data_IF_808616832822
#
_entry.id   IF_808616832822
#
_cell.length_a   1.000
_cell.length_b   1.000
_cell.length_c   1.000
_cell.angle_alpha   90.00
_cell.angle_beta   90.00
_cell.angle_gamma   90.00
#
_symmetry.space_group_name_H-M   'P 1'
#
loop_
_entity.id
_entity.type
_entity.pdbx_description
1 polymer ?
#
# COMPACT_ATOMS: atom_id res chain seq x y z
N UNK A 1 49.97 21.01 36.95
CA UNK A 1 49.76 21.50 35.76
C UNK A 1 49.14 19.81 35.62
N UNK A 2 47.69 19.41 35.37
CA UNK A 2 47.20 18.24 34.88
C UNK A 2 46.62 18.84 33.26
N UNK A 3 47.21 19.04 32.32
CA UNK A 3 46.44 18.89 31.08
C UNK A 3 46.43 17.86 30.34
N UNK A 4 46.22 16.84 30.64
CA UNK A 4 46.25 15.37 30.38
C UNK A 4 45.23 14.57 29.74
N UNK A 5 44.20 15.57 31.17
CA UNK A 5 42.96 14.71 32.00
C UNK A 5 41.63 14.95 30.40
N UNK A 6 41.36 16.30 30.42
CA UNK A 6 40.86 17.30 29.35
C UNK A 6 40.68 16.51 28.09
N UNK A 7 41.79 16.73 27.62
CA UNK A 7 41.60 15.89 26.24
C UNK A 7 41.02 14.61 25.75
N UNK A 8 41.34 13.87 26.87
CA UNK A 8 41.56 12.02 26.78
C UNK A 8 39.34 12.06 27.06
N UNK A 9 39.14 12.80 27.63
CA UNK A 9 37.59 13.25 27.82
C UNK A 9 37.17 13.60 26.28
N UNK A 10 37.70 14.99 25.78
CA UNK A 10 36.85 15.17 24.11
C UNK A 10 37.21 13.76 23.94
N UNK A 11 38.14 13.35 23.53
CA UNK A 11 38.32 12.45 22.77
C UNK A 11 37.58 11.39 22.99
N UNK A 12 36.99 10.94 24.20
CA UNK A 12 36.42 9.73 24.39
C UNK A 12 34.08 9.98 24.37
N UNK A 13 34.33 11.30 24.30
CA UNK A 13 32.62 12.14 23.92
C UNK A 13 32.58 12.25 22.84
N UNK A 14 33.52 12.46 22.22
CA UNK A 14 33.29 12.85 20.43
C UNK A 14 33.30 11.01 19.89
N UNK A 15 34.09 10.28 20.53
CA UNK A 15 33.94 8.51 19.73
C UNK A 15 32.33 7.99 20.49
N UNK A 16 31.96 8.77 21.90
CA UNK A 16 30.98 8.20 22.34
C UNK A 16 29.62 9.16 21.23
N UNK A 17 29.34 10.18 20.89
CA UNK A 17 28.87 10.83 20.07
C UNK A 17 28.55 10.29 18.19
N UNK A 18 29.90 10.02 17.87
CA UNK A 18 30.21 8.98 16.74
C UNK A 18 29.58 7.87 16.73
N UNK A 19 29.59 7.19 17.68
CA UNK A 19 28.87 5.73 17.84
C UNK A 19 27.13 6.22 18.19
N UNK A 20 26.82 6.79 18.41
CA UNK A 20 25.57 7.37 18.54
C UNK A 20 24.92 7.36 17.30
N UNK A 21 25.34 8.35 16.73
CA UNK A 21 25.05 8.60 15.42
C UNK A 21 24.58 7.36 14.62
N UNK A 22 25.69 6.46 14.58
CA UNK A 22 25.83 5.43 13.71
C UNK A 22 24.69 4.35 14.55
N UNK A 23 24.14 4.58 15.42
CA UNK A 23 22.97 3.66 16.12
C UNK A 23 21.86 4.40 15.27
N UNK A 24 21.75 5.35 15.79
CA UNK A 24 20.45 6.21 15.20
C UNK A 24 20.58 6.12 13.86
N UNK A 25 21.61 5.63 12.96
CA UNK A 25 21.17 5.73 11.68
C UNK A 25 21.15 4.42 10.95
N UNK A 26 21.11 3.38 11.75
CA UNK A 26 20.94 1.76 11.79
C UNK A 26 19.81 1.42 12.21
N UNK A 27 18.96 2.32 12.92
CA UNK A 27 17.92 2.04 13.78
C UNK A 27 17.04 2.60 12.66
N UNK A 28 16.96 4.03 12.09
CA UNK A 28 16.32 4.50 10.98
C UNK A 28 16.56 3.24 10.03
N UNK A 29 17.27 2.96 9.18
CA UNK A 29 17.64 1.98 8.50
C UNK A 29 16.85 0.72 8.28
N UNK A 30 17.03 0.06 9.89
CA UNK A 30 15.53 -1.06 10.41
C UNK A 30 14.35 -0.66 10.16
N UNK A 31 13.84 0.66 10.44
CA UNK A 31 12.58 1.37 10.43
C UNK A 31 12.18 1.58 9.36
N UNK A 32 13.10 2.01 8.18
CA UNK A 32 12.85 2.27 6.79
C UNK A 32 12.26 0.54 5.85
N UNK A 33 12.85 -0.66 6.46
CA UNK A 33 13.05 -1.60 5.75
C UNK A 33 11.65 -2.11 6.78
N UNK A 34 11.29 -1.83 7.93
CA UNK A 34 10.10 -2.71 8.13
C UNK A 34 8.74 -1.84 7.62
N UNK A 35 9.02 -0.40 7.39
CA UNK A 35 7.59 0.09 6.32
C UNK A 35 7.71 -0.08 5.49
N UNK A 36 8.56 -0.25 4.76
CA UNK A 36 8.77 -0.85 2.98
C UNK A 36 8.14 -2.49 2.91
N UNK A 37 8.26 -2.96 3.76
CA UNK A 37 7.68 -4.79 4.23
C UNK A 37 6.15 -4.63 4.68
N UNK A 38 5.97 -4.00 5.58
CA UNK A 38 4.52 -3.46 5.63
C UNK A 38 3.77 -2.98 4.73
N UNK A 39 4.48 -1.79 3.91
CA UNK A 39 3.31 -1.30 2.05
C UNK A 39 3.44 -2.30 1.73
N UNK A 40 4.47 -3.42 1.12
CA UNK A 40 4.49 -4.65 -0.08
C UNK A 40 2.57 -5.47 0.74
N UNK A 41 3.20 -5.66 1.62
CA UNK A 41 2.43 -6.97 2.55
C UNK A 41 0.65 -6.20 2.74
N UNK A 42 0.30 -5.02 2.84
CA UNK A 42 -0.94 -4.58 2.39
C UNK A 42 -1.27 -4.23 1.17
N UNK A 43 -0.30 -3.64 0.45
CA UNK A 43 -0.81 -4.10 -1.12
C UNK A 43 -0.55 -4.85 -1.79
N UNK A 44 -0.03 -6.39 -1.40
CA UNK A 44 -0.43 -7.32 -1.54
C UNK A 44 -2.29 -8.34 -1.52
N UNK A 45 -1.85 -7.82 0.03
CA UNK A 45 -3.49 -8.08 0.76
C UNK A 45 -4.51 -7.31 -0.08
N UNK A 46 -4.41 -6.41 -0.16
CA UNK A 46 -5.14 -5.30 -1.32
C UNK A 46 -5.67 -5.95 -2.79
N UNK A 47 -4.50 -6.22 -2.95
CA UNK A 47 -4.65 -6.54 -4.71
C UNK A 47 -5.16 -8.50 -4.32
N UNK A 48 -5.17 -9.24 -3.86
CA UNK A 48 -5.81 -10.59 -3.94
C UNK A 48 -7.09 -10.02 -3.65
N UNK A 49 -7.35 -9.53 -3.03
CA UNK A 49 -8.58 -8.97 -1.95
C UNK A 49 -9.46 -8.13 -3.73
N UNK A 50 -9.15 -7.56 -4.70
CA UNK A 50 -9.60 -7.44 -6.04
C UNK A 50 -9.29 -7.96 -6.72
N UNK A 51 -8.22 -9.16 -6.71
CA UNK A 51 -8.41 -9.87 -7.88
C UNK A 51 -9.65 -11.04 -7.60
N UNK A 52 -10.08 -11.49 -6.40
CA UNK A 52 -11.37 -11.95 -6.36
C UNK A 52 -12.32 -11.51 -6.34
N UNK A 53 -12.64 -10.48 -6.26
CA UNK A 53 -14.06 -9.72 -5.75
C UNK A 53 -14.28 -9.05 -6.97
N UNK A 54 -13.31 -8.49 -8.42
CA UNK A 54 -13.63 -8.10 -9.34
C UNK A 54 -14.35 -8.92 -10.58
N UNK A 55 -13.54 -10.27 -10.10
CA UNK A 55 -14.53 -11.18 -11.13
C UNK A 55 -15.67 -11.07 -10.49
N UNK A 56 -16.40 -11.62 -9.58
CA UNK A 56 -17.98 -11.38 -9.22
C UNK A 56 -18.69 -10.11 -9.19
N UNK A 57 -18.19 -8.73 -8.97
CA UNK A 57 -18.79 -7.77 -9.70
C UNK A 57 -19.08 -7.84 -11.16
N UNK A 58 -18.01 -8.09 -12.06
CA UNK A 58 -18.02 -8.07 -13.62
C UNK A 58 -19.19 -9.70 -13.59
N UNK A 59 -19.36 -10.48 -13.40
CA UNK A 59 -20.09 -11.85 -13.31
C UNK A 59 -21.70 -11.20 -13.43
N UNK A 60 -21.88 -10.33 -12.28
CA UNK A 60 -22.88 -9.90 -11.51
C UNK A 60 -23.83 -9.21 -13.07
N UNK A 61 -23.17 -8.24 -13.44
CA UNK A 61 -22.89 -7.03 -14.42
C UNK A 61 -23.84 -8.02 -15.63
N UNK A 62 -22.38 -8.70 -15.83
CA UNK A 62 -22.69 -9.48 -17.23
C UNK A 62 -23.83 -10.54 -17.13
N UNK A 63 -24.41 -10.99 -15.99
CA UNK A 63 -25.81 -11.75 -15.92
C UNK A 63 -27.05 -10.55 -15.83
N UNK A 64 -26.39 -9.11 -15.30
CA UNK A 64 -28.09 -8.14 -15.62
C UNK A 64 -28.21 -7.95 -16.98
N UNK A 65 -27.17 -7.67 -17.33
CA UNK A 65 -27.04 -7.27 -19.24
C UNK A 65 -27.94 -8.24 -20.02
N UNK A 66 -27.29 -9.83 -19.59
CA UNK A 66 -28.26 -10.92 -20.03
C UNK A 66 -30.01 -10.94 -19.71
N UNK A 67 -29.94 -10.68 -19.07
CA UNK A 67 -31.55 -10.60 -17.80
C UNK A 67 -31.83 -9.39 -18.87
N UNK A 68 -31.65 -8.29 -19.34
CA UNK A 68 -32.14 -6.83 -19.61
C UNK A 68 -32.10 -7.37 -21.16
N UNK A 69 -31.57 -8.10 -22.00
CA UNK A 69 -31.31 -7.69 -23.56
C UNK A 69 -32.60 -9.27 -23.72
N UNK A 70 -33.33 -9.91 -22.49
CA UNK A 70 -34.16 -10.60 -22.49
C UNK A 70 -35.57 -10.12 -22.22
N UNK A 71 -35.46 -8.96 -21.33
CA UNK A 71 -36.40 -8.66 -20.30
C UNK A 71 -35.84 -7.56 -20.41
N UNK A 72 -36.49 -6.18 -21.09
CA UNK A 72 -36.34 -4.87 -20.56
C UNK A 72 -37.06 -4.14 -19.48
N UNK A 73 -37.25 -5.33 -18.12
CA UNK A 73 -37.52 -4.46 -17.12
C UNK A 73 -36.98 -3.26 -16.60
N UNK A 74 -37.35 -2.51 -16.53
CA UNK A 74 -36.68 -0.96 -16.32
C UNK A 74 -36.10 -1.15 -14.53
N UNK A 75 -36.85 -2.42 -13.96
CA UNK A 75 -36.15 -2.50 -13.02
C UNK A 75 -34.76 -3.19 -12.60
N UNK A 76 -34.16 -3.98 -13.87
CA UNK A 76 -33.23 -4.26 -13.79
C UNK A 76 -32.11 -3.46 -14.74
N UNK A 77 -32.73 -2.53 -15.24
CA UNK A 77 -31.63 -1.04 -15.54
C UNK A 77 -31.58 -0.38 -13.98
N UNK A 78 -31.99 -0.37 -13.53
CA UNK A 78 -31.95 0.69 -11.79
C UNK A 78 -30.72 -0.69 -11.66
N UNK A 79 -30.96 -2.04 -11.37
CA UNK A 79 -30.20 -2.61 -10.43
C UNK A 79 -28.56 -2.60 -11.23
N UNK A 80 -28.55 -2.33 -12.51
CA UNK A 80 -27.38 -2.70 -13.37
C UNK A 80 -26.70 -1.34 -13.30
N UNK A 81 -27.30 -0.29 -13.11
CA UNK A 81 -26.42 1.26 -12.75
C UNK A 81 -25.91 1.24 -11.27
N UNK A 82 -26.79 0.40 -10.31
CA UNK A 82 -25.98 0.29 -9.22
C UNK A 82 -24.83 -0.68 -8.70
N UNK A 83 -24.84 -1.71 -10.04
CA UNK A 83 -23.63 -2.27 -9.79
C UNK A 83 -22.01 -1.60 -10.47
N UNK A 84 -22.92 -1.09 -11.56
CA UNK A 84 -22.25 -0.04 -12.54
C UNK A 84 -21.42 0.60 -11.36
N UNK A 85 -22.05 1.39 -10.41
CA UNK A 85 -21.57 2.61 -9.62
C UNK A 85 -20.53 1.92 -8.44
N UNK A 86 -21.62 0.71 -8.07
CA UNK A 86 -20.61 0.36 -6.89
C UNK A 86 -18.83 -0.30 -7.29
N UNK A 87 -19.00 -0.62 -8.72
CA UNK A 87 -17.82 -1.78 -9.48
C UNK A 87 -16.94 -0.27 -9.87
N UNK A 88 -17.32 0.74 -10.17
CA UNK A 88 -16.27 1.79 -10.40
C UNK A 88 -16.21 2.54 -9.21
N UNK A 89 -16.63 2.49 -8.50
CA UNK A 89 -16.16 2.73 -6.70
C UNK A 89 -15.30 2.06 -6.20
N UNK A 90 -15.33 0.74 -6.30
CA UNK A 90 -14.27 -0.14 -6.27
C UNK A 90 -13.28 -0.47 -6.66
N UNK A 91 -13.09 -0.09 -7.98
CA UNK A 91 -11.83 0.20 -8.83
C UNK A 91 -10.72 1.29 -8.75
N UNK A 92 -11.87 2.36 -8.35
CA UNK A 92 -11.34 4.08 -7.80
C UNK A 92 -11.05 3.64 -6.50
N UNK A 93 -11.47 2.76 -5.67
CA UNK A 93 -10.57 3.25 -4.02
C UNK A 93 -9.22 1.63 -4.30
N UNK A 94 -9.22 0.96 -5.54
CA UNK A 94 -8.03 0.26 -5.48
C UNK A 94 -7.13 0.30 -6.29
N UNK A 95 -7.28 1.38 -7.12
CA UNK A 95 -6.36 2.02 -8.65
C UNK A 95 -5.34 2.25 -7.96
N UNK A 96 -4.70 2.65 -6.95
CA UNK A 96 -3.56 3.11 -6.34
C UNK A 96 -2.31 2.03 -6.18
N UNK A 97 -3.09 0.84 -5.13
CA UNK A 97 -2.85 -0.21 -5.06
C UNK A 97 -2.79 -0.94 -6.16
N UNK A 98 -3.19 -1.29 -7.14
CA UNK A 98 -3.02 -1.61 -8.71
C UNK A 98 -1.72 -1.03 -9.43
N UNK A 99 -1.93 0.44 -9.63
CA UNK A 99 -0.32 1.51 -10.31
C UNK A 99 0.81 0.91 -9.32
N UNK A 100 0.60 0.77 -8.20
CA UNK A 100 2.17 0.16 -7.49
C UNK A 100 2.91 -0.62 -7.88
N UNK A 101 2.43 -1.76 -9.06
CA UNK A 101 2.83 -2.76 -10.01
C UNK A 101 3.85 -2.19 -10.77
N UNK A 102 3.38 -1.07 -11.28
CA UNK A 102 4.04 -0.54 -12.86
C UNK A 102 4.73 -0.11 -12.40
N UNK A 103 5.26 0.88 -11.12
CA UNK A 103 6.14 1.57 -10.72
C UNK A 103 7.45 0.58 -9.88
N UNK A 104 6.98 -0.40 -9.87
CA UNK A 104 8.11 -1.70 -8.99
C UNK A 104 8.70 -2.82 -10.33
N UNK A 105 8.16 -2.41 -11.55
CA UNK A 105 8.33 -3.55 -12.50
C UNK A 105 9.02 -2.86 -13.56
N UNK A 106 8.95 -1.07 -13.44
CA UNK A 106 9.75 -0.27 -14.54
C UNK A 106 10.80 0.24 -13.92
#
# INVERSE_FOLDING_TARGET
MDSSSDDLDERRQRKLAQMSRRDEERKLGVQTKQDERKLVTSTNVGRKYFEEEYPLMKSQIEDLFSKLSVNHDEKYIQELAEHLQKMEKFITEHVDILRSRDIANA
#
